data_IF_661626681082
#
_entry.id   IF_661626681082
#
_cell.length_a   1.000
_cell.length_b   1.000
_cell.length_c   1.000
_cell.angle_alpha   90.00
_cell.angle_beta   90.00
_cell.angle_gamma   90.00
#
_symmetry.space_group_name_H-M   'P 1'
#
loop_
_entity.id
_entity.type
_entity.pdbx_description
1 polymer ?
#
# COMPACT_ATOMS: atom_id res chain seq x y z
N UNK A 1 -5.25 -77.81 29.29
CA UNK A 1 -5.40 -76.18 28.94
C UNK A 1 -4.61 -75.19 28.26
N UNK A 2 -4.94 -74.75 27.12
CA UNK A 2 -4.10 -74.29 26.14
C UNK A 2 -4.71 -72.62 26.26
N UNK A 3 -3.90 -71.88 26.75
CA UNK A 3 -3.45 -70.44 26.13
C UNK A 3 -2.80 -70.01 25.27
N UNK A 4 -4.35 -69.16 24.58
CA UNK A 4 -4.14 -68.69 23.28
C UNK A 4 -3.82 -67.18 23.64
N UNK A 5 -2.65 -66.50 22.99
CA UNK A 5 -2.12 -65.43 22.85
C UNK A 5 -2.27 -64.91 22.12
N UNK A 6 -3.45 -63.87 22.44
CA UNK A 6 -4.06 -62.79 21.02
C UNK A 6 -2.66 -62.03 21.38
N UNK A 7 -1.89 -62.02 19.92
CA UNK A 7 -1.39 -60.82 19.56
C UNK A 7 -1.61 -59.48 19.00
N UNK A 8 -2.02 -58.09 19.40
CA UNK A 8 -2.75 -57.16 19.32
C UNK A 8 -2.20 -56.71 18.19
N UNK A 9 -2.17 -56.36 16.90
CA UNK A 9 -1.38 -55.36 16.09
C UNK A 9 -1.72 -54.34 16.23
N UNK A 10 -1.28 -53.39 16.98
CA UNK A 10 -1.23 -51.83 17.19
C UNK A 10 -0.62 -51.69 15.64
N UNK A 11 -1.62 -51.06 14.65
CA UNK A 11 -0.81 -50.07 13.29
C UNK A 11 -1.05 -48.86 13.79
N UNK A 12 0.10 -48.31 14.14
CA UNK A 12 0.27 -47.06 14.32
C UNK A 12 0.00 -46.23 13.08
N UNK A 13 -0.81 -45.82 12.83
CA UNK A 13 -1.52 -44.97 11.25
C UNK A 13 -0.44 -43.38 12.01
N UNK A 14 0.47 -42.97 11.61
CA UNK A 14 1.48 -41.99 11.50
C UNK A 14 0.68 -41.01 10.33
N UNK A 15 -0.15 -40.14 11.25
CA UNK A 15 -0.59 -39.39 10.02
C UNK A 15 0.02 -38.11 10.31
N UNK A 16 1.11 -38.04 8.81
CA UNK A 16 1.49 -37.22 8.35
C UNK A 16 0.92 -36.13 8.01
N UNK A 17 0.60 -34.87 9.58
CA UNK A 17 0.08 -33.73 9.30
C UNK A 17 1.04 -33.10 7.92
N UNK A 18 0.85 -33.04 6.45
CA UNK A 18 1.12 -32.45 5.54
C UNK A 18 1.19 -30.59 6.23
N UNK A 19 1.88 -30.33 7.06
CA UNK A 19 1.84 -28.81 7.24
C UNK A 19 2.16 -28.27 5.69
N UNK A 20 1.53 -27.32 4.93
CA UNK A 20 1.57 -27.04 4.29
C UNK A 20 2.59 -25.66 3.90
N UNK A 21 3.82 -25.53 2.91
CA UNK A 21 4.92 -24.56 3.22
C UNK A 21 3.76 -23.42 3.24
N UNK A 22 4.13 -22.25 4.03
CA UNK A 22 4.48 -21.31 4.21
C UNK A 22 5.25 -20.62 2.96
N UNK A 23 4.42 -19.70 2.22
CA UNK A 23 5.25 -19.23 0.67
C UNK A 23 5.00 -18.01 0.56
N UNK A 24 6.15 -16.96 0.54
CA UNK A 24 6.43 -15.62 0.47
C UNK A 24 6.79 -15.38 -0.85
N UNK A 25 5.91 -14.34 -1.22
CA UNK A 25 6.16 -14.00 -2.71
C UNK A 25 6.16 -12.39 -2.76
N UNK A 26 7.10 -12.06 -3.92
CA UNK A 26 7.05 -10.59 -3.96
C UNK A 26 7.50 -10.35 -5.74
N UNK A 27 7.43 -9.26 -6.46
CA UNK A 27 7.61 -8.74 -7.67
C UNK A 27 8.43 -7.26 -7.27
N UNK A 28 9.08 -6.91 -7.61
CA UNK A 28 9.98 -6.30 -8.03
C UNK A 28 10.01 -5.52 -9.71
N UNK A 29 10.27 -4.34 -9.76
CA UNK A 29 10.79 -4.03 -11.15
C UNK A 29 12.12 -3.29 -10.66
N UNK A 30 13.11 -3.96 -11.86
CA UNK A 30 14.40 -3.70 -11.99
C UNK A 30 14.95 -2.47 -13.01
N UNK A 31 15.89 -1.66 -12.64
CA UNK A 31 16.25 -0.69 -13.87
C UNK A 31 16.33 -0.61 -14.50
N UNK A 32 16.18 -1.59 -15.84
CA UNK A 32 15.72 -2.27 -16.38
C UNK A 32 14.66 -2.23 -17.63
N UNK A 33 13.82 -1.74 -16.24
CA UNK A 33 11.95 -2.41 -16.40
C UNK A 33 11.74 -3.64 -16.29
N UNK A 34 12.29 -5.09 -16.08
CA UNK A 34 11.90 -5.89 -15.70
C UNK A 34 11.07 -6.55 -14.65
N UNK A 35 10.33 -7.55 -14.84
CA UNK A 35 9.66 -7.86 -13.49
C UNK A 35 10.86 -8.93 -12.96
N UNK A 36 11.31 -8.91 -11.71
CA UNK A 36 11.69 -9.68 -10.68
C UNK A 36 10.94 -10.34 -9.32
N UNK A 37 10.70 -11.26 -10.17
CA UNK A 37 9.94 -12.58 -9.33
C UNK A 37 10.62 -13.43 -7.89
N UNK A 38 10.13 -13.03 -6.69
CA UNK A 38 10.78 -13.72 -5.77
C UNK A 38 10.14 -14.58 -4.81
N UNK A 39 10.39 -15.68 -4.13
CA UNK A 39 9.62 -16.51 -3.16
C UNK A 39 10.43 -17.03 -2.35
N UNK A 40 10.23 -17.20 -1.33
CA UNK A 40 10.48 -17.83 0.07
C UNK A 40 9.53 -19.19 0.57
N UNK A 41 10.07 -20.44 0.71
CA UNK A 41 9.35 -21.36 1.20
C UNK A 41 10.06 -21.96 2.55
N UNK A 42 9.12 -21.94 3.63
CA UNK A 42 8.96 -22.29 5.09
C UNK A 42 7.91 -23.67 5.16
N UNK A 43 8.52 -24.88 5.58
CA UNK A 43 10.11 -25.03 5.55
C UNK A 43 10.47 -25.32 3.75
N UNK A 44 11.31 -25.38 3.30
CA UNK A 44 12.12 -25.31 2.04
C UNK A 44 11.34 -26.47 1.16
N UNK A 45 10.93 -26.49 0.01
CA UNK A 45 10.26 -27.26 -0.52
C UNK A 45 11.35 -27.75 -2.28
N UNK A 46 10.55 -28.84 -2.64
CA UNK A 46 11.00 -28.90 -4.06
C UNK A 46 9.76 -28.55 -5.25
N UNK A 47 11.10 -28.95 -6.30
CA UNK A 47 9.79 -28.60 -7.65
C UNK A 47 9.61 -27.18 -8.35
N UNK A 48 9.05 -27.39 -9.21
CA UNK A 48 8.91 -26.53 -10.30
C UNK A 48 7.63 -25.25 -9.53
N UNK A 49 8.27 -24.13 -10.40
CA UNK A 49 6.74 -22.59 -9.74
C UNK A 49 6.36 -22.38 -11.61
N UNK A 50 5.41 -23.12 -11.72
CA UNK A 50 5.10 -21.98 -13.03
C UNK A 50 4.11 -20.87 -13.20
N UNK A 51 4.36 -19.99 -13.99
CA UNK A 51 4.06 -18.23 -13.92
C UNK A 51 3.49 -17.68 -14.82
N UNK A 52 2.47 -17.34 -14.86
CA UNK A 52 1.03 -16.64 -15.89
C UNK A 52 1.78 -15.35 -15.60
N UNK A 53 0.85 -14.72 -16.76
CA UNK A 53 1.02 -13.01 -16.90
C UNK A 53 -0.25 -12.65 -17.02
N UNK A 54 -0.68 -11.77 -16.54
CA UNK A 54 -1.97 -10.94 -16.74
C UNK A 54 -1.63 -9.48 -16.38
N UNK A 55 -2.89 -8.59 -17.64
CA UNK A 55 -3.00 -7.47 -17.17
C UNK A 55 -4.25 -7.17 -16.14
N UNK A 56 -4.96 -8.23 -15.86
CA UNK A 56 -5.73 -8.09 -14.63
C UNK A 56 -5.52 -9.08 -13.87
N UNK A 57 -5.62 -8.88 -12.42
CA UNK A 57 -5.14 -9.38 -11.01
C UNK A 57 -6.24 -10.53 -11.09
N UNK A 58 -7.25 -10.15 -11.58
CA UNK A 58 -8.47 -11.15 -10.99
C UNK A 58 -8.58 -12.52 -12.02
N UNK A 59 -7.75 -12.34 -13.47
CA UNK A 59 -8.00 -13.11 -14.29
C UNK A 59 -6.67 -13.51 -15.16
N UNK A 60 -6.20 -15.30 -15.06
CA UNK A 60 -5.12 -15.99 -15.44
C UNK A 60 -5.59 -16.97 -16.36
N UNK A 61 -5.17 -16.85 -17.80
CA UNK A 61 -5.64 -18.16 -18.63
C UNK A 61 -4.76 -19.05 -17.99
N UNK A 62 -4.68 -20.04 -16.90
CA UNK A 62 -3.81 -20.73 -16.74
C UNK A 62 -4.31 -22.49 -17.92
N UNK A 63 -4.75 -22.57 -18.19
CA UNK A 63 -4.81 -23.30 -19.65
C UNK A 63 -3.95 -23.51 -20.55
N UNK A 64 -3.48 -22.00 -20.92
CA UNK A 64 -2.20 -21.88 -21.71
C UNK A 64 -0.97 -22.17 -20.97
N UNK A 65 0.12 -22.31 -21.80
CA UNK A 65 1.52 -22.62 -21.61
C UNK A 65 1.50 -21.72 -20.31
N UNK A 66 2.25 -21.79 -19.34
CA UNK A 66 3.04 -20.54 -18.64
C UNK A 66 4.34 -19.96 -19.23
N UNK A 67 4.14 -18.45 -19.12
CA UNK A 67 5.28 -17.99 -19.30
C UNK A 67 6.88 -18.19 -18.87
N UNK A 68 7.04 -18.77 -18.02
CA UNK A 68 7.85 -18.98 -17.54
C UNK A 68 7.74 -20.60 -16.27
N UNK A 69 8.74 -21.31 -16.57
CA UNK A 69 9.09 -22.64 -15.53
C UNK A 69 10.03 -21.95 -14.48
N UNK A 70 10.68 -22.45 -13.54
CA UNK A 70 12.02 -22.16 -12.89
C UNK A 70 11.42 -23.28 -11.45
N UNK A 71 12.50 -23.54 -11.19
CA UNK A 71 13.01 -24.29 -9.59
C UNK A 71 12.45 -23.59 -8.59
N UNK A 72 11.80 -24.23 -7.97
CA UNK A 72 11.81 -23.34 -6.17
C UNK A 72 12.64 -23.28 -5.67
N UNK A 73 13.46 -23.93 -5.76
CA UNK A 73 14.86 -23.85 -4.88
C UNK A 73 15.72 -22.61 -5.25
N UNK A 74 15.51 -22.40 -6.94
CA UNK A 74 15.89 -20.80 -7.56
C UNK A 74 15.70 -19.48 -6.79
N UNK A 75 14.80 -19.64 -5.94
CA UNK A 75 14.27 -18.18 -5.18
C UNK A 75 13.48 -17.64 -5.83
N UNK A 76 13.83 -16.92 -7.31
CA UNK A 76 13.67 -16.34 -8.27
C UNK A 76 13.63 -16.39 -9.36
N UNK A 77 13.04 -15.51 -10.27
CA UNK A 77 13.26 -15.46 -12.13
C UNK A 77 13.24 -13.97 -12.32
N UNK A 78 13.76 -13.73 -13.13
CA UNK A 78 13.66 -12.65 -14.49
C UNK A 78 12.89 -12.73 -15.46
N UNK A 79 11.48 -11.99 -15.37
CA UNK A 79 10.57 -11.53 -16.50
C UNK A 79 10.75 -10.10 -17.10
N UNK A 80 11.11 -10.39 -18.34
CA UNK A 80 11.02 -9.12 -19.44
C UNK A 80 9.65 -8.31 -19.52
N UNK A 81 9.57 -7.00 -19.40
CA UNK A 81 8.34 -6.43 -19.56
C UNK A 81 8.20 -6.33 -21.32
N UNK A 82 6.96 -7.31 -21.42
CA UNK A 82 6.46 -7.75 -22.75
C UNK A 82 5.39 -6.61 -22.96
N UNK A 83 5.06 -6.25 -22.06
CA UNK A 83 3.55 -4.85 -22.14
C UNK A 83 4.09 -3.83 -21.90
N UNK A 84 5.06 -2.85 -22.04
CA UNK A 84 5.36 -2.01 -21.24
C UNK A 84 4.50 -0.22 -20.91
N UNK A 85 3.69 -0.61 -21.88
CA UNK A 85 2.35 0.37 -21.71
C UNK A 85 1.40 -0.38 -20.68
N UNK A 86 1.18 -1.60 -19.96
CA UNK A 86 0.14 -1.55 -19.51
C UNK A 86 0.84 -2.52 -18.06
N UNK A 87 0.20 -2.68 -17.21
CA UNK A 87 1.19 -3.36 -15.60
C UNK A 87 0.42 -4.88 -15.96
N UNK A 88 1.65 -5.29 -14.81
CA UNK A 88 1.39 -6.68 -15.42
C UNK A 88 0.90 -7.31 -13.89
N UNK A 89 0.74 -8.36 -13.99
CA UNK A 89 0.31 -8.98 -12.63
C UNK A 89 0.30 -10.87 -13.03
N UNK A 90 1.38 -11.31 -11.83
CA UNK A 90 1.28 -12.89 -12.40
C UNK A 90 0.92 -13.53 -10.92
N UNK A 91 0.69 -14.39 -11.81
CA UNK A 91 0.06 -15.85 -10.60
C UNK A 91 1.52 -16.76 -10.66
N UNK A 92 2.35 -17.74 -9.76
CA UNK A 92 2.90 -18.26 -9.42
C UNK A 92 2.14 -19.41 -8.21
N UNK A 93 1.74 -20.30 -9.77
CA UNK A 93 1.99 -22.00 -9.46
C UNK A 93 2.98 -23.21 -8.93
N UNK A 94 2.54 -23.14 -7.75
CA UNK A 94 3.64 -23.85 -6.92
C UNK A 94 3.01 -25.82 -6.78
N UNK A 95 3.71 -26.26 -7.57
CA UNK A 95 3.16 -27.72 -7.34
C UNK A 95 2.64 -28.46 -5.96
N UNK A 96 1.44 -28.28 -6.00
CA UNK A 96 0.87 -29.11 -4.65
C UNK A 96 0.22 -28.31 -3.49
N UNK A 97 0.82 -26.85 -3.73
CA UNK A 97 0.41 -25.52 -2.73
C UNK A 97 -0.35 -25.05 -3.56
N UNK A 98 -1.29 -23.72 -2.89
CA UNK A 98 -1.86 -22.59 -2.99
C UNK A 98 -1.46 -21.71 -4.14
N UNK A 99 -2.41 -21.31 -5.14
CA UNK A 99 -1.56 -20.37 -6.07
C UNK A 99 -1.69 -18.94 -5.58
N UNK A 100 -0.32 -18.44 -6.18
CA UNK A 100 -0.11 -17.08 -5.43
C UNK A 100 -0.43 -15.71 -6.49
N UNK A 101 -1.07 -14.74 -6.15
CA UNK A 101 -0.81 -13.26 -7.24
C UNK A 101 -0.16 -12.48 -6.31
N UNK A 102 1.00 -11.90 -7.61
CA UNK A 102 1.13 -11.06 -6.93
C UNK A 102 1.76 -9.92 -8.13
N UNK A 103 1.82 -8.83 -7.86
CA UNK A 103 2.23 -7.38 -8.95
C UNK A 103 3.43 -6.48 -8.46
N UNK A 104 4.02 -5.64 -9.01
CA UNK A 104 5.32 -4.81 -8.56
C UNK A 104 4.18 -3.76 -7.27
N UNK A 105 4.97 -3.62 -6.41
CA UNK A 105 4.63 -3.01 -5.79
C UNK A 105 4.43 -1.53 -5.97
N UNK A 106 5.48 -1.09 -6.65
CA UNK A 106 5.73 0.81 -7.17
C UNK A 106 5.51 0.57 -8.70
N UNK A 107 4.94 1.47 -9.31
CA UNK A 107 5.06 1.92 -10.66
C UNK A 107 5.82 3.25 -10.71
N UNK A 108 6.37 2.96 -11.72
CA UNK A 108 7.75 3.81 -12.30
C UNK A 108 7.56 5.02 -13.09
N UNK A 109 6.93 6.19 -12.38
CA UNK A 109 6.13 6.91 -13.24
C UNK A 109 6.57 8.33 -13.08
N UNK A 110 7.22 8.86 -14.03
CA UNK A 110 8.16 10.10 -14.51
C UNK A 110 6.84 11.21 -13.87
N UNK A 111 8.02 12.16 -12.49
CA UNK A 111 7.13 13.00 -12.41
C UNK A 111 6.13 12.57 -11.50
N UNK A 112 6.05 11.58 -10.65
CA UNK A 112 4.89 10.98 -9.78
C UNK A 112 5.55 10.35 -8.66
N UNK A 113 5.70 10.93 -7.05
CA UNK A 113 6.10 9.97 -6.57
C UNK A 113 5.38 9.39 -5.70
N UNK A 114 6.13 8.28 -4.83
CA UNK A 114 5.32 7.16 -3.83
C UNK A 114 4.13 6.87 -4.56
N UNK A 115 4.05 6.73 -5.62
CA UNK A 115 3.10 5.96 -6.45
C UNK A 115 2.98 4.55 -6.22
N UNK A 116 2.14 3.72 -5.61
CA UNK A 116 2.21 2.63 -5.44
C UNK A 116 0.40 1.98 -4.88
N UNK A 117 0.81 0.24 -5.38
CA UNK A 117 -0.32 -0.29 -5.36
C UNK A 117 -0.57 -0.91 -3.43
N UNK A 118 -1.48 -1.06 -2.90
CA UNK A 118 -1.39 -1.32 -1.94
C UNK A 118 -1.64 -3.02 -1.83
N UNK A 119 -2.39 -3.69 -2.80
CA UNK A 119 -2.42 -5.23 -3.18
C UNK A 119 -1.45 -6.11 -2.11
N UNK A 120 -1.73 -6.80 -2.17
CA UNK A 120 -0.85 -8.35 -1.23
C UNK A 120 -0.99 -8.28 -0.06
N UNK A 121 -0.92 -7.19 0.96
CA UNK A 121 -1.12 -7.32 2.03
C UNK A 121 -2.10 -8.12 2.71
N UNK A 122 -1.45 -9.27 3.75
CA UNK A 122 -2.51 -10.13 4.25
C UNK A 122 -3.16 -9.65 6.05
N UNK A 123 -4.37 -9.57 5.99
CA UNK A 123 -5.14 -9.05 6.96
C UNK A 123 -4.80 -10.28 8.09
N UNK A 124 -5.24 -9.84 9.47
CA UNK A 124 -4.97 -11.12 10.31
C UNK A 124 -5.82 -12.12 10.37
N UNK A 125 -6.93 -12.33 9.28
CA UNK A 125 -7.59 -13.50 8.68
C UNK A 125 -7.12 -14.49 7.82
N UNK A 126 -6.23 -14.14 7.13
CA UNK A 126 -5.33 -14.87 6.28
C UNK A 126 -5.72 -14.37 4.73
N UNK A 127 -7.06 -13.63 4.72
CA UNK A 127 -7.10 -12.60 3.66
C UNK A 127 -6.56 -11.76 3.31
N UNK A 128 -5.68 -11.85 1.47
CA UNK A 128 -5.05 -10.97 0.89
C UNK A 128 -6.63 -9.66 0.39
N UNK A 129 -4.96 -8.18 0.47
CA UNK A 129 -6.32 -7.23 -0.18
C UNK A 129 -6.09 -7.43 -1.65
N UNK A 130 -7.07 -7.16 -2.24
CA UNK A 130 -6.93 -7.20 -3.85
C UNK A 130 -6.07 -6.35 -4.79
N UNK A 131 -5.46 -6.91 -5.86
CA UNK A 131 -4.06 -5.99 -6.64
C UNK A 131 -5.05 -5.29 -7.37
N UNK A 132 -4.46 -3.78 -7.37
CA UNK A 132 -5.23 -2.89 -8.53
C UNK A 132 -6.21 -2.31 -8.25
N UNK A 133 -6.92 -2.55 -6.69
CA UNK A 133 -7.95 -1.83 -6.18
C UNK A 133 -7.53 -0.76 -6.05
N UNK A 134 -6.82 -0.55 -4.99
CA UNK A 134 -6.39 0.74 -4.08
C UNK A 134 -4.67 1.34 -4.29
N UNK A 135 -4.97 2.45 -4.73
CA UNK A 135 -3.47 3.26 -4.69
C UNK A 135 -3.41 4.12 -3.89
N UNK A 136 -2.16 4.65 -3.57
CA UNK A 136 -1.61 5.60 -2.69
C UNK A 136 0.00 6.75 -3.61
N UNK A 137 -0.59 7.68 -3.76
CA UNK A 137 0.56 8.46 -4.54
C UNK A 137 0.81 10.24 -3.95
N UNK A 138 1.81 10.41 -4.17
CA UNK A 138 2.11 12.43 -4.21
C UNK A 138 1.15 12.78 -5.31
N UNK A 139 1.58 13.95 -5.69
CA UNK A 139 0.80 14.89 -6.54
C UNK A 139 0.71 14.11 -7.71
N UNK A 140 -0.37 14.92 -8.55
CA UNK A 140 -0.75 14.29 -10.18
C UNK A 140 -0.30 15.93 -11.04
N UNK A 141 0.64 16.71 -10.48
CA UNK A 141 0.49 18.02 -11.08
C UNK A 141 1.38 17.91 -12.01
N UNK A 142 2.52 17.47 -12.64
CA UNK A 142 2.89 17.91 -13.95
C UNK A 142 2.98 15.66 -14.33
N UNK A 143 2.36 15.55 -15.60
CA UNK A 143 2.33 14.33 -15.98
C UNK A 143 3.31 14.18 -17.77
N UNK A 144 3.86 12.74 -17.85
CA UNK A 144 4.47 12.81 -19.18
C UNK A 144 3.16 12.33 -20.21
N UNK A 145 2.94 12.11 -21.14
CA UNK A 145 2.63 11.08 -22.29
C UNK A 145 2.43 9.32 -21.71
N UNK A 146 3.48 9.35 -21.76
CA UNK A 146 3.32 8.11 -20.81
C UNK A 146 3.22 7.64 -19.53
N UNK A 147 3.25 8.56 -18.97
CA UNK A 147 2.81 8.01 -17.49
C UNK A 147 1.23 8.15 -17.78
N UNK A 148 0.47 9.04 -18.23
CA UNK A 148 -0.95 9.28 -18.75
C UNK A 148 -1.19 8.23 -19.30
N UNK A 149 -0.59 7.52 -19.86
CA UNK A 149 -0.66 6.12 -20.82
C UNK A 149 -0.93 4.82 -20.19
N UNK A 150 0.50 5.05 -18.85
CA UNK A 150 -0.09 4.21 -18.14
C UNK A 150 -1.21 4.05 -17.23
N UNK A 151 -1.07 5.09 -16.65
CA UNK A 151 -2.25 4.95 -15.39
C UNK A 151 -3.52 5.11 -16.18
N UNK A 152 -3.80 5.45 -17.85
CA UNK A 152 -5.23 5.08 -18.04
C UNK A 152 -5.29 3.80 -18.14
N UNK A 153 -4.04 3.09 -18.69
CA UNK A 153 -4.61 1.71 -19.06
C UNK A 153 -4.97 0.78 -17.55
N UNK A 154 -4.31 1.36 -16.46
CA UNK A 154 -4.75 1.16 -15.01
C UNK A 154 -6.20 1.04 -14.91
N UNK A 155 -6.88 1.75 -15.71
CA UNK A 155 -8.05 1.57 -15.66
C UNK A 155 -8.66 2.63 -14.38
N UNK A 156 -7.77 3.33 -14.02
CA UNK A 156 -7.94 4.08 -12.46
C UNK A 156 -9.29 5.11 -12.95
N UNK A 157 -10.35 5.37 -12.03
CA UNK A 157 -11.35 5.94 -12.21
C UNK A 157 -11.36 6.72 -10.99
N UNK A 158 -10.91 6.85 -10.24
CA UNK A 158 -11.04 7.77 -8.73
C UNK A 158 -9.89 8.04 -8.06
N UNK A 159 -9.35 9.35 -8.20
CA UNK A 159 -8.65 10.28 -7.25
C UNK A 159 -8.95 10.73 -6.22
N UNK A 160 -8.98 10.46 -5.10
CA UNK A 160 -9.40 11.29 -3.92
C UNK A 160 -8.31 12.12 -3.53
N UNK A 161 -7.80 13.52 -3.24
CA UNK A 161 -6.71 14.40 -3.00
C UNK A 161 -7.14 14.81 -1.88
N UNK A 162 -6.32 14.82 -0.82
CA UNK A 162 -6.16 15.58 0.59
C UNK A 162 -5.55 16.99 0.57
N UNK A 163 -4.89 17.54 -0.59
CA UNK A 163 -3.91 18.52 -0.55
C UNK A 163 -5.30 19.33 -0.44
N UNK A 164 -4.80 20.91 -0.17
CA UNK A 164 -5.57 22.13 0.14
C UNK A 164 -5.73 22.30 -1.45
N UNK A 165 -7.28 23.47 -1.67
CA UNK A 165 -7.94 23.65 -2.59
C UNK A 165 -7.47 24.08 -3.58
N UNK A 166 -6.55 25.11 -2.84
CA UNK A 166 -5.75 26.46 -3.94
C UNK A 166 -3.66 25.36 -4.31
N UNK A 167 -4.05 24.41 -3.94
CA UNK A 167 -2.89 23.59 -4.44
C UNK A 167 -3.12 22.55 -5.58
N UNK A 168 -4.61 22.77 -5.75
CA UNK A 168 -4.84 21.40 -6.43
C UNK A 168 -5.23 21.99 -7.58
N UNK A 169 -3.75 21.48 -8.43
CA UNK A 169 -4.26 21.82 -10.28
C UNK A 169 -4.82 20.39 -10.81
N UNK A 170 -6.47 20.68 -10.92
CA UNK A 170 -6.93 19.63 -12.06
C UNK A 170 -6.19 18.58 -12.61
N UNK A 171 -6.26 17.52 -12.72
CA UNK A 171 -5.77 15.99 -13.25
C UNK A 171 -5.95 16.47 -14.91
N UNK A 172 -5.01 16.54 -15.57
CA UNK A 172 -5.28 16.28 -17.36
C UNK A 172 -6.76 15.26 -17.42
N UNK A 173 -7.59 16.05 -18.15
CA UNK A 173 -8.73 15.09 -18.83
C UNK A 173 -8.17 14.04 -19.43
N UNK A 174 -6.61 14.28 -20.34
CA UNK A 174 -6.42 12.75 -20.58
C UNK A 174 -6.60 11.74 -20.20
N UNK A 175 -6.68 11.54 -18.44
CA UNK A 175 -6.44 10.27 -17.36
C UNK A 175 -7.48 9.70 -18.01
N UNK A 176 -8.69 10.51 -18.31
CA UNK A 176 -10.12 9.47 -18.12
C UNK A 176 -10.39 9.40 -16.85
N UNK A 177 -9.89 9.91 -15.85
CA UNK A 177 -10.97 9.69 -14.28
C UNK A 177 -12.52 10.35 -14.56
N UNK A 178 -13.46 8.90 -13.62
CA UNK A 178 -14.50 9.77 -13.82
C UNK A 178 -14.93 10.49 -12.49
N UNK A 179 -14.16 10.31 -11.80
CA UNK A 179 -13.98 11.26 -10.19
C UNK A 179 -12.66 11.84 -10.22
N UNK A 180 -12.58 13.21 -9.77
CA UNK A 180 -11.25 14.34 -8.94
C UNK A 180 -12.37 14.09 -7.56
N UNK A 181 -11.78 14.06 -6.56
CA UNK A 181 -12.51 13.97 -5.14
C UNK A 181 -11.43 14.92 -4.67
N UNK A 182 -11.82 16.68 -4.08
CA UNK A 182 -10.54 17.06 -3.27
C UNK A 182 -11.34 17.01 -1.61
N UNK A 183 -10.61 16.34 -1.12
CA UNK A 183 -11.24 16.46 0.95
C UNK A 183 -9.60 17.01 1.27
N UNK A 184 -9.21 18.38 1.28
CA UNK A 184 -8.50 19.22 2.42
C UNK A 184 -8.49 19.07 3.72
N UNK A 185 -7.21 18.66 4.22
CA UNK A 185 -7.22 18.44 5.74
C UNK A 185 -7.12 19.80 6.50
N UNK A 186 -7.49 19.27 7.62
CA UNK A 186 -7.57 21.20 8.27
C UNK A 186 -6.24 21.40 8.94
N UNK A 187 -4.75 21.10 8.15
CA UNK A 187 -4.15 21.60 9.22
C UNK A 187 -3.11 21.86 7.59
N UNK A 188 -3.48 23.31 6.91
CA UNK A 188 -2.38 23.87 5.98
C UNK A 188 -1.15 24.11 5.90
N UNK A 189 -0.44 22.78 5.34
CA UNK A 189 0.82 22.50 5.70
C UNK A 189 1.77 23.50 5.31
N UNK A 190 1.52 23.99 3.64
CA UNK A 190 2.09 25.13 2.76
C UNK A 190 2.18 26.08 3.69
N UNK A 191 1.03 26.47 3.85
CA UNK A 191 0.85 28.15 4.60
C UNK A 191 0.95 28.07 6.26
N UNK A 192 1.69 27.20 6.56
CA UNK A 192 1.76 27.07 8.46
C UNK A 192 3.70 27.03 8.22
N UNK A 193 4.49 25.75 7.49
CA UNK A 193 5.55 25.32 7.17
C UNK A 193 6.76 26.45 6.46
N UNK A 194 5.88 26.45 5.61
CA UNK A 194 6.85 27.22 4.01
C UNK A 194 7.29 28.39 4.92
N UNK A 195 6.86 29.48 4.95
CA UNK A 195 7.19 30.74 5.64
C UNK A 195 8.35 30.65 6.33
N UNK A 196 7.86 29.87 7.82
CA UNK A 196 9.25 29.53 8.90
C UNK A 196 10.21 28.70 8.12
N UNK A 197 10.49 28.13 7.06
CA UNK A 197 11.44 27.88 6.06
C UNK A 197 12.24 28.41 5.57
N UNK A 198 11.70 29.26 4.83
CA UNK A 198 12.24 30.79 3.92
C UNK A 198 12.64 31.45 4.73
N UNK A 199 12.09 31.66 6.21
CA UNK A 199 12.71 32.42 7.36
C UNK A 199 13.96 31.54 8.19
N UNK A 200 14.49 30.49 7.62
CA UNK A 200 15.51 30.05 8.41
C UNK A 200 15.59 29.48 9.87
N UNK A 201 13.65 29.92 10.44
CA UNK A 201 13.15 30.16 11.56
C UNK A 201 12.69 28.15 12.58
N UNK A 202 12.66 27.24 11.41
CA UNK A 202 12.55 25.84 12.02
C UNK A 202 14.21 25.32 12.24
N UNK A 203 13.61 25.06 13.69
CA UNK A 203 15.01 23.85 13.62
C UNK A 203 14.56 22.60 14.54
N UNK A 204 15.39 21.37 14.09
CA UNK A 204 14.77 20.11 14.37
C UNK A 204 13.80 19.67 15.56
N UNK A 205 13.76 20.50 16.85
CA UNK A 205 12.71 20.46 17.60
C UNK A 205 11.44 20.76 17.31
N UNK A 206 11.64 22.29 16.43
CA UNK A 206 10.74 23.12 16.01
C UNK A 206 9.67 21.98 14.66
N UNK A 207 10.26 21.14 14.08
CA UNK A 207 9.65 20.59 13.08
C UNK A 207 9.08 19.09 13.51
N UNK A 208 9.89 18.66 14.92
CA UNK A 208 9.26 17.39 15.55
C UNK A 208 7.93 18.13 16.10
N UNK A 209 7.63 18.67 16.90
CA UNK A 209 6.53 19.38 17.40
C UNK A 209 5.88 19.86 16.16
N UNK A 210 5.86 20.79 15.40
CA UNK A 210 5.25 20.71 14.21
C UNK A 210 4.53 19.51 13.71
N UNK A 211 5.32 18.50 13.05
CA UNK A 211 4.72 17.03 12.81
C UNK A 211 3.88 16.49 13.95
N UNK A 212 3.98 16.66 14.91
CA UNK A 212 3.09 16.02 15.76
C UNK A 212 1.74 16.24 15.89
N UNK A 213 1.58 17.69 15.68
CA UNK A 213 0.63 18.83 15.54
C UNK A 213 -0.17 18.31 14.49
N UNK A 214 0.48 18.00 13.17
CA UNK A 214 -0.08 18.40 11.83
C UNK A 214 -0.70 16.78 12.29
N UNK A 215 -0.63 15.56 12.74
CA UNK A 215 -0.86 14.06 13.35
C UNK A 215 -2.05 14.60 13.95
N UNK A 216 -1.80 14.97 15.26
CA UNK A 216 -2.66 15.26 15.67
C UNK A 216 -4.60 16.21 15.30
N UNK A 217 -3.79 17.11 14.42
CA UNK A 217 -4.77 17.69 13.51
C UNK A 217 -5.43 17.25 12.52
N UNK A 218 -5.18 15.63 11.46
CA UNK A 218 -5.35 15.25 11.02
C UNK A 218 -6.29 14.09 11.92
N UNK A 219 -6.64 13.69 12.92
CA UNK A 219 -7.01 12.88 14.29
C UNK A 219 -8.28 13.56 14.28
N UNK A 220 -8.01 15.20 14.87
CA UNK A 220 -9.00 15.93 15.54
C UNK A 220 -10.05 16.33 14.42
N UNK A 221 -9.12 17.22 13.59
CA UNK A 221 -9.68 18.21 12.54
C UNK A 221 -10.38 17.87 10.94
N UNK A 222 -9.52 16.58 10.61
CA UNK A 222 -9.64 15.90 9.47
C UNK A 222 -11.10 14.53 9.29
N UNK A 223 -11.72 14.47 10.52
CA UNK A 223 -12.62 13.90 10.45
C UNK A 223 -13.70 13.81 9.19
N UNK A 224 -13.83 15.01 8.71
CA UNK A 224 -15.40 15.47 7.65
C UNK A 224 -14.45 14.34 6.36
N UNK A 225 -13.29 14.71 6.21
CA UNK A 225 -12.71 14.04 4.84
C UNK A 225 -12.18 12.69 4.67
N UNK A 226 -11.86 12.14 6.08
CA UNK A 226 -11.91 10.99 6.00
C UNK A 226 -13.39 10.33 6.19
N UNK A 227 -14.28 10.29 6.73
CA UNK A 227 -15.37 10.18 6.80
C UNK A 227 -16.12 10.18 5.08
N UNK A 228 -15.48 11.37 4.25
CA UNK A 228 -15.85 11.58 3.05
C UNK A 228 -15.28 10.36 2.25
N UNK A 229 -13.99 10.21 2.53
CA UNK A 229 -13.02 9.03 2.04
C UNK A 229 -13.74 7.77 1.79
N UNK A 230 -14.23 7.38 3.23
CA UNK A 230 -14.42 5.82 3.39
C UNK A 230 -16.15 5.88 2.72
N UNK A 231 -16.67 6.72 2.72
CA UNK A 231 -18.28 6.98 1.82
C UNK A 231 -17.59 6.45 0.79
N UNK A 232 -16.64 7.09 -0.12
CA UNK A 232 -16.29 7.03 -1.32
C UNK A 232 -15.80 5.10 -1.54
N UNK A 233 -15.29 4.80 -0.51
CA UNK A 233 -14.57 3.42 -0.68
C UNK A 233 -15.92 2.72 -0.38
N UNK A 234 -16.91 2.41 -0.07
CA UNK A 234 -17.91 2.02 -0.47
C UNK A 234 -19.11 1.79 -1.00
N UNK A 235 -18.31 2.62 -2.63
CA UNK A 235 -18.67 2.60 -4.42
C UNK A 235 -18.00 1.89 -4.95
N UNK A 236 -18.64 0.81 -5.39
CA UNK A 236 -17.69 -0.28 -5.88
C UNK A 236 -17.07 0.62 -7.37
N UNK A 237 -18.03 0.94 -7.87
CA UNK A 237 -17.94 1.51 -8.92
C UNK A 237 -17.21 2.23 -8.99
N UNK A 238 -16.33 3.37 -8.22
CA UNK A 238 -15.12 3.81 -7.79
C UNK A 238 -14.04 3.23 -7.92
N UNK A 239 -14.00 2.28 -7.95
CA UNK A 239 -12.38 1.13 -8.03
C UNK A 239 -12.53 1.20 -9.56
N UNK A 240 -10.68 1.29 -9.70
CA UNK A 240 -9.47 1.54 -8.69
C UNK A 240 -9.65 2.90 -8.55
N UNK A 241 -8.96 2.73 -7.05
CA UNK A 241 -8.99 4.58 -6.70
C UNK A 241 -7.43 4.96 -5.96
N UNK A 242 -7.34 5.79 -6.40
CA UNK A 242 -6.04 6.37 -5.47
C UNK A 242 -6.17 7.82 -4.76
N UNK A 243 -5.23 7.29 -3.57
CA UNK A 243 -5.60 8.29 -2.66
C UNK A 243 -4.47 9.00 -3.00
N UNK A 244 -3.97 10.36 -3.08
CA UNK A 244 -3.25 11.49 -2.62
C UNK A 244 -3.41 12.39 -1.85
N UNK A 245 -1.70 13.18 -1.48
CA UNK A 245 -1.68 14.35 -0.89
C UNK A 245 -0.32 15.24 -2.00
N UNK A 246 0.46 16.12 -0.93
CA UNK A 246 1.26 16.84 -1.95
C UNK A 246 3.05 15.27 -2.12
N UNK A 247 3.10 14.90 -0.92
CA UNK A 247 3.98 13.92 -1.02
C UNK A 247 3.40 12.44 -0.93
N UNK A 248 2.58 12.35 -0.73
CA UNK A 248 2.18 10.83 -0.93
C UNK A 248 2.30 10.30 0.55
N UNK A 249 2.62 10.94 1.52
CA UNK A 249 2.92 10.70 3.11
C UNK A 249 2.30 10.73 4.04
N UNK A 250 1.88 12.06 4.55
CA UNK A 250 1.19 12.48 5.73
C UNK A 250 0.23 11.90 5.42
N UNK A 251 -0.84 13.15 5.14
CA UNK A 251 -2.36 12.31 4.92
C UNK A 251 -2.81 11.76 4.51
N UNK A 252 -2.14 10.76 3.40
CA UNK A 252 -2.20 9.54 1.87
C UNK A 252 -1.56 8.60 3.61
N UNK A 253 -0.66 9.00 4.50
CA UNK A 253 -0.15 7.73 5.35
C UNK A 253 -1.05 7.58 6.10
N UNK A 254 -1.82 8.56 6.69
CA UNK A 254 -2.69 8.35 7.63
C UNK A 254 -4.22 7.88 6.94
N UNK A 255 -4.79 8.00 6.24
CA UNK A 255 -5.83 7.57 5.86
C UNK A 255 -5.28 6.58 5.01
N UNK A 256 -4.51 5.78 4.46
CA UNK A 256 -4.35 4.24 4.67
C UNK A 256 -3.84 3.85 5.51
N UNK A 257 -3.75 4.07 6.74
CA UNK A 257 -3.63 3.80 8.04
C UNK A 257 -4.61 3.40 8.69
N UNK A 258 -5.84 3.78 8.56
CA UNK A 258 -7.27 3.90 8.32
C UNK A 258 -7.82 3.13 7.62
N UNK A 259 -8.10 2.86 6.46
CA UNK A 259 -8.27 1.90 5.81
C UNK A 259 -7.52 0.95 5.64
N UNK A 260 -6.46 -0.09 6.15
CA UNK A 260 -5.98 -1.12 6.66
C UNK A 260 -6.16 -1.57 8.10
N UNK A 261 -6.37 -0.81 8.83
CA UNK A 261 -7.31 -1.02 9.97
C UNK A 261 -8.74 -1.50 9.90
N UNK A 262 -8.95 -0.87 8.88
CA UNK A 262 -10.83 -1.12 8.92
C UNK A 262 -10.40 -2.48 7.99
N UNK A 263 -9.68 -2.69 7.10
CA UNK A 263 -9.62 -4.30 6.85
C UNK A 263 -8.84 -5.23 7.58
N UNK A 264 -8.85 -5.01 9.34
CA UNK A 264 -8.02 -5.86 9.74
C UNK A 264 -6.79 -6.23 9.68
N UNK A 265 -5.99 -5.59 9.00
CA UNK A 265 -4.46 -5.52 8.57
C UNK A 265 -3.34 -5.45 9.85
N UNK A 266 -2.63 -6.48 10.28
CA UNK A 266 -1.58 -6.45 11.14
C UNK A 266 -1.12 -4.99 11.39
N UNK A 267 -0.61 -4.84 12.68
CA UNK A 267 -0.11 -3.32 13.08
C UNK A 267 1.26 -3.05 12.14
N UNK A 268 1.72 -3.98 12.21
CA UNK A 268 3.25 -4.17 11.26
C UNK A 268 3.10 -3.95 9.89
N UNK A 269 2.08 -4.35 9.30
CA UNK A 269 1.51 -4.25 7.97
C UNK A 269 1.33 -2.86 7.68
N UNK A 270 0.69 -2.01 9.11
CA UNK A 270 0.11 -0.97 8.14
C UNK A 270 1.38 0.04 8.78
N UNK A 271 2.80 -0.25 9.51
CA UNK A 271 3.41 0.89 9.95
C UNK A 271 4.51 0.84 8.36
N UNK A 272 4.76 -0.88 8.00
CA UNK A 272 5.83 -0.93 7.12
C UNK A 272 5.13 -0.18 5.83
N UNK A 273 4.40 -0.21 5.06
CA UNK A 273 3.39 0.23 4.55
C UNK A 273 3.96 2.12 4.51
N UNK A 274 3.76 2.63 5.85
CA UNK A 274 3.66 3.65 5.63
C UNK A 274 5.24 4.36 5.57
N UNK A 275 6.62 3.14 6.26
CA UNK A 275 8.02 3.69 5.94
C UNK A 275 8.23 3.40 4.92
N UNK A 276 7.53 2.89 3.36
CA UNK A 276 7.90 2.43 2.85
C UNK A 276 7.86 3.59 1.74
N UNK A 277 7.03 4.91 2.29
CA UNK A 277 7.36 6.11 1.43
C UNK A 277 8.53 6.22 1.22
N UNK A 278 9.85 6.41 2.35
CA UNK A 278 10.62 6.65 2.82
C UNK A 278 11.96 5.78 1.21
N UNK A 279 11.48 4.81 0.55
CA UNK A 279 11.73 4.29 -0.75
C UNK A 279 11.48 4.65 -1.57
N UNK A 280 9.97 5.25 -2.02
CA UNK A 280 9.50 6.31 -3.02
C UNK A 280 9.16 7.31 -2.98
N UNK A 281 9.58 7.86 -2.04
CA UNK A 281 9.80 9.18 -2.68
C UNK A 281 11.38 10.09 -2.59
N UNK A 282 11.49 10.67 -3.72
CA UNK A 282 12.57 11.45 -3.72
C UNK A 282 12.88 12.76 -2.91
N UNK A 283 13.07 12.78 -1.32
CA UNK A 283 13.63 14.11 -0.96
C UNK A 283 14.41 15.44 -1.81
N UNK A 284 15.17 15.06 -2.70
CA UNK A 284 15.43 15.65 -3.78
C UNK A 284 14.82 16.57 -4.71
N UNK A 285 13.20 16.71 -4.52
CA UNK A 285 12.52 17.06 -5.38
C UNK A 285 11.33 18.03 -4.86
N UNK A 286 12.52 18.56 -3.77
CA UNK A 286 11.36 19.40 -2.96
C UNK A 286 11.44 20.61 -3.12
N UNK A 287 10.42 21.58 -3.45
CA UNK A 287 10.52 22.82 -3.13
C UNK A 287 11.71 24.05 -2.71
N UNK A 288 12.42 23.32 -2.04
CA UNK A 288 13.64 23.84 -1.14
C UNK A 288 14.84 22.94 -1.41
N UNK A 289 16.26 23.66 -1.89
CA UNK A 289 17.46 22.60 -1.96
C UNK A 289 17.87 22.97 -0.69
N UNK A 290 18.00 21.70 0.38
CA UNK A 290 19.13 22.04 1.21
C UNK A 290 19.86 22.46 1.30
N UNK A 291 20.84 22.46 0.47
CA UNK A 291 22.32 22.81 0.47
C UNK A 291 22.64 24.47 0.23
N UNK A 292 21.37 25.51 0.36
CA UNK A 292 20.93 26.43 -0.02
C UNK A 292 20.36 27.29 1.75
N UNK A 293 20.08 26.00 2.29
CA UNK A 293 19.72 26.71 4.06
C UNK A 293 20.56 26.21 5.10
N UNK A 294 21.04 26.57 6.05
CA UNK A 294 21.40 26.48 7.20
C UNK A 294 21.72 25.22 7.96
N UNK A 295 22.42 24.76 8.56
CA UNK A 295 22.53 23.39 9.42
C UNK A 295 21.23 23.01 9.58
N UNK A 296 20.49 23.97 10.85
CA UNK A 296 19.33 23.75 11.34
C UNK A 296 18.18 23.38 10.90
N UNK A 297 18.00 24.57 9.85
CA UNK A 297 16.95 24.32 8.55
C UNK A 297 17.00 22.83 7.93
N UNK A 298 18.18 22.59 7.60
CA UNK A 298 18.81 20.89 6.98
C UNK A 298 18.00 19.63 7.71
N UNK A 299 18.55 19.97 9.01
CA UNK A 299 17.51 18.62 9.91
C UNK A 299 16.55 19.14 9.85
N UNK A 300 15.80 19.96 10.30
CA UNK A 300 14.28 20.10 9.88
C UNK A 300 13.35 19.57 8.97
N UNK A 301 14.54 19.66 7.85
CA UNK A 301 13.66 19.67 6.94
C UNK A 301 13.69 17.85 6.31
N UNK A 302 14.84 17.50 6.63
CA UNK A 302 14.96 15.72 6.79
C UNK A 302 14.35 15.15 7.58
N UNK A 303 13.37 15.95 8.48
CA UNK A 303 13.00 14.90 9.48
C UNK A 303 11.47 15.26 8.99
N UNK A 304 11.28 16.56 8.25
CA UNK A 304 9.37 16.60 7.61
C UNK A 304 9.77 15.95 6.39
N UNK A 305 10.42 15.57 6.00
CA UNK A 305 10.55 15.23 4.27
C UNK A 305 10.66 13.57 4.80
N UNK A 306 11.00 12.63 5.76
CA UNK A 306 11.01 11.57 6.24
C UNK A 306 9.54 11.02 6.99
N UNK A 307 9.58 9.69 6.21
CA UNK A 307 8.01 8.62 7.28
C UNK A 307 8.77 8.50 8.14
N UNK A 308 8.54 9.26 9.35
CA UNK A 308 8.98 8.26 10.75
C UNK A 308 8.26 8.11 11.50
N UNK A 309 8.44 6.57 11.55
CA UNK A 309 7.27 5.64 12.44
C UNK A 309 6.48 6.36 13.95
N UNK A 310 7.38 7.15 14.60
CA UNK A 310 6.79 7.92 15.60
C UNK A 310 5.88 8.91 15.10
N UNK A 311 5.74 9.36 14.05
CA UNK A 311 4.71 10.39 13.84
C UNK A 311 3.49 9.61 13.61
N UNK A 312 3.21 8.62 13.00
CA UNK A 312 2.08 7.62 12.55
C UNK A 312 1.90 6.83 14.17
N UNK A 313 2.56 6.55 14.64
CA UNK A 313 2.16 5.94 16.09
C UNK A 313 1.91 6.84 17.30
N UNK A 314 2.05 8.12 17.30
CA UNK A 314 2.00 9.39 17.52
C UNK A 314 0.25 9.44 17.61
N UNK A 315 0.12 9.69 16.19
CA UNK A 315 -1.89 9.58 15.83
C UNK A 315 -2.23 8.63 16.46
N UNK A 316 -1.91 7.48 16.30
CA UNK A 316 -2.28 6.05 16.74
C UNK A 316 -2.22 6.10 18.09
N UNK A 317 -1.63 6.32 18.84
CA UNK A 317 -1.75 6.51 20.04
C UNK A 317 -2.62 7.79 20.67
N UNK A 318 -2.90 8.87 20.30
CA UNK A 318 -3.85 9.72 20.83
C UNK A 318 -5.27 9.10 19.96
N UNK A 319 -5.54 8.36 19.18
CA UNK A 319 -6.46 7.99 19.25
C UNK A 319 -6.78 6.75 20.07
N UNK A 320 -6.66 6.26 20.25
CA UNK A 320 -6.21 5.37 21.63
C UNK A 320 -6.66 5.83 22.90
N UNK A 321 -6.04 6.85 23.38
CA UNK A 321 -6.24 7.85 24.19
C UNK A 321 -7.52 8.63 24.46
N UNK A 322 -8.12 8.92 22.99
CA UNK A 322 -9.23 9.55 23.27
C UNK A 322 -10.41 8.72 23.17
N UNK A 323 -10.23 7.59 22.14
CA UNK A 323 -11.69 7.59 21.57
C UNK A 323 -11.71 5.58 22.12
N UNK A 324 -10.29 5.24 23.25
CA UNK A 324 -10.03 3.75 23.60
C UNK A 324 -9.64 2.94 22.65
N UNK A 325 -9.93 3.32 21.28
CA UNK A 325 -9.28 2.10 20.13
C UNK A 325 -9.24 2.58 18.65
N UNK A 326 -8.59 2.33 18.01
CA UNK A 326 -8.98 2.57 16.60
C UNK A 326 -10.18 2.31 15.89
N UNK A 327 -10.78 1.04 16.16
CA UNK A 327 -12.15 0.60 15.76
C UNK A 327 -13.34 1.68 16.69
N UNK A 328 -13.33 2.00 17.53
CA UNK A 328 -13.98 3.14 17.83
C UNK A 328 -14.15 4.50 17.18
N UNK A 329 -12.68 4.74 16.97
CA UNK A 329 -12.68 5.80 16.25
C UNK A 329 -12.74 6.04 15.07
N UNK A 330 -12.89 4.68 13.94
CA UNK A 330 -13.63 4.59 12.96
C UNK A 330 -15.05 4.72 12.94
N UNK A 331 -15.96 3.67 13.98
CA UNK A 331 -17.11 3.65 13.89
C UNK A 331 -17.99 4.76 14.16
N UNK A 332 -17.48 5.72 15.55
CA UNK A 332 -17.75 6.49 16.15
C UNK A 332 -17.99 8.34 15.64
N UNK A 333 -16.71 8.33 14.97
CA UNK A 333 -15.95 9.66 14.35
C UNK A 333 -16.14 9.12 12.30
N UNK A 334 -15.69 8.69 12.11
CA UNK A 334 -15.69 8.38 10.64
C UNK A 334 -17.16 7.35 10.61
N UNK A 335 -17.89 7.12 10.97
CA UNK A 335 -19.29 6.63 10.57
C UNK A 335 -18.85 5.42 9.75
N UNK A 336 -17.79 4.16 10.18
CA UNK A 336 -17.30 3.36 9.52
C UNK A 336 -18.00 1.82 10.11
N UNK A 337 -19.10 2.36 10.34
CA UNK A 337 -19.79 0.46 11.66
C UNK A 337 -19.23 -0.66 10.94
N UNK A 338 -19.41 -1.75 11.43
CA UNK A 338 -18.85 -3.15 11.43
C UNK A 338 -19.61 -3.76 10.47
N UNK A 339 -20.93 -2.70 10.09
CA UNK A 339 -21.36 -3.73 8.48
C UNK A 339 -20.67 -2.77 7.18
N UNK A 340 -20.30 -1.51 7.32
CA UNK A 340 -19.61 -0.82 6.78
C UNK A 340 -18.06 -1.19 6.29
N UNK A 341 -17.44 -1.95 7.32
CA UNK A 341 -16.15 -3.11 7.28
C UNK A 341 -16.41 -4.21 6.56
N UNK A 342 -17.24 -4.65 6.89
CA UNK A 342 -17.83 -5.92 6.29
C UNK A 342 -17.95 -5.95 4.92
N UNK A 343 -18.16 -4.71 4.38
CA UNK A 343 -18.38 -4.62 2.80
C UNK A 343 -17.69 -3.90 2.27
N UNK A 344 -16.27 -2.94 2.56
CA UNK A 344 -15.01 -2.59 2.36
C UNK A 344 -14.42 -4.46 1.96
N UNK A 345 -14.90 -5.09 3.37
CA UNK A 345 -13.62 -6.42 3.31
C UNK A 345 -13.96 -7.43 2.28
N UNK A 346 -15.65 -6.99 1.61
CA UNK A 346 -15.99 -7.81 0.33
C UNK A 346 -15.55 -7.66 -1.07
N UNK A 347 -15.11 -6.33 -1.27
CA UNK A 347 -14.45 -5.41 -1.76
C UNK A 347 -13.43 -5.42 -2.35
N UNK A 348 -12.37 -5.53 -1.18
CA UNK A 348 -11.03 -5.41 -1.11
C UNK A 348 -10.29 -6.18 -0.82
N UNK A 349 -10.82 -7.75 -0.25
CA UNK A 349 -10.00 -8.42 0.37
C UNK A 349 -10.45 -9.93 -0.32
N UNK A 350 -9.34 -11.07 -0.75
CA UNK A 350 -9.68 -12.23 -1.21
C UNK A 350 -9.41 -13.76 -0.38
#
# INVERSE_FOLDING_TARGET
MRYLQLCSLLLALSACATHSADIDVACEIDPQNNYLLKWETTPRIEGEVQIYQSTDPERFDTEKTPIKVASIQTGYTLIPDSIPSQRSYFLLRFNGHDDHIVGARAERLKYIENFRDLGGYTSKNGKQLRWGKIFRSGEFNTLTASSINRLKNMGIKTLIDFRDSEDVIKPSPELGLDNVINLPGALHYRQNLLPRLQKEELRRGDANLFMQDLYVAMVSGSKRAFKSMFNQLLVEDNYPIVLSCVNGKDYTGFAVSLLLSALDMPEEVIMNDYLLSNRYFDKRRTAFDPKDCCDGTQEALSLIQTADSRFLSYARDYIRQQYGSINNYLEEELGVTPEKRKQLKQYLLH
#
